data_IF_514535722423
#
_entry.id   IF_514535722423
#
_cell.length_a   1.000
_cell.length_b   1.000
_cell.length_c   1.000
_cell.angle_alpha   90.00
_cell.angle_beta   90.00
_cell.angle_gamma   90.00
#
_symmetry.space_group_name_H-M   'P 1'
#
loop_
_entity.id
_entity.type
_entity.pdbx_description
1 polymer ?
#
# COMPACT_ATOMS: atom_id res chain seq x y z
N UNK A 1 7.44 -25.58 -18.38
CA UNK A 1 7.69 -24.63 -19.81
C UNK A 1 6.87 -23.19 -19.08
N UNK A 2 7.83 -22.31 -18.69
CA UNK A 2 7.05 -21.33 -17.73
C UNK A 2 6.78 -19.95 -17.76
N UNK A 3 6.06 -19.97 -16.86
CA UNK A 3 4.63 -18.48 -16.76
C UNK A 3 6.08 -17.25 -17.10
N UNK A 4 7.21 -17.49 -16.85
CA UNK A 4 8.35 -16.46 -17.65
C UNK A 4 8.27 -16.00 -18.70
N UNK A 5 7.74 -17.34 -19.59
CA UNK A 5 7.97 -16.77 -21.36
C UNK A 5 6.40 -16.39 -21.62
N UNK A 6 5.95 -16.04 -21.54
CA UNK A 6 4.00 -15.88 -21.40
C UNK A 6 3.97 -14.69 -20.80
N UNK A 7 3.85 -14.49 -19.59
CA UNK A 7 3.70 -13.49 -18.75
C UNK A 7 4.11 -12.26 -19.31
N UNK A 8 5.37 -11.64 -18.87
CA UNK A 8 6.19 -10.73 -19.76
C UNK A 8 5.89 -10.25 -20.76
N UNK A 9 5.46 -11.67 -21.78
CA UNK A 9 5.61 -11.07 -23.35
C UNK A 9 4.14 -10.55 -23.48
N UNK A 10 3.15 -11.28 -22.87
CA UNK A 10 1.44 -11.11 -22.81
C UNK A 10 1.67 -9.61 -21.68
N UNK A 11 1.73 -9.78 -20.74
CA UNK A 11 1.90 -8.27 -20.21
C UNK A 11 2.41 -7.18 -20.50
N UNK A 12 3.58 -7.07 -21.75
CA UNK A 12 4.40 -6.21 -21.90
C UNK A 12 3.14 -6.18 -23.57
N UNK A 13 2.76 -6.76 -24.11
CA UNK A 13 1.87 -6.69 -25.14
C UNK A 13 0.64 -5.94 -25.06
N UNK A 14 -0.07 -6.32 -23.88
CA UNK A 14 -1.42 -6.07 -23.50
C UNK A 14 -0.97 -4.29 -23.02
N UNK A 15 0.50 -4.09 -22.14
CA UNK A 15 0.57 -3.08 -21.55
C UNK A 15 0.72 -1.87 -22.61
N UNK A 16 1.70 -2.64 -23.44
CA UNK A 16 1.65 -1.62 -24.73
C UNK A 16 0.16 -0.83 -25.74
N UNK A 17 -0.20 -1.81 -25.56
CA UNK A 17 -2.07 -1.30 -26.10
C UNK A 17 -2.63 -0.82 -24.95
N UNK A 18 -2.46 -0.63 -23.97
CA UNK A 18 -2.82 -0.02 -22.57
C UNK A 18 -2.60 1.41 -22.40
N UNK A 19 -0.84 1.65 -23.43
CA UNK A 19 -0.34 2.78 -22.57
C UNK A 19 0.64 2.61 -21.24
N UNK A 20 0.69 0.98 -20.82
CA UNK A 20 1.47 0.31 -19.25
C UNK A 20 2.50 -0.12 -20.03
N UNK A 21 3.34 0.36 -19.05
CA UNK A 21 5.05 -0.30 -19.18
C UNK A 21 4.46 -1.26 -18.01
N UNK A 22 5.29 -2.64 -18.71
CA UNK A 22 5.30 -3.82 -17.68
C UNK A 22 6.92 -4.24 -17.46
N UNK A 23 7.48 -3.72 -16.27
CA UNK A 23 8.70 -4.36 -16.09
C UNK A 23 9.24 -5.69 -14.92
N UNK A 24 10.24 -6.36 -15.48
CA UNK A 24 10.34 -7.61 -14.16
C UNK A 24 11.77 -7.34 -13.75
N UNK A 25 11.99 -7.02 -12.16
CA UNK A 25 13.74 -6.54 -11.67
C UNK A 25 13.39 -6.55 -10.42
N UNK A 26 14.15 -6.26 -9.78
CA UNK A 26 14.39 -5.95 -7.97
C UNK A 26 13.68 -7.06 -7.10
N UNK A 27 13.90 -6.01 -6.23
CA UNK A 27 12.64 -7.04 -5.03
C UNK A 27 11.39 -6.63 -4.67
N UNK A 28 11.62 -5.40 -5.14
CA UNK A 28 9.84 -4.60 -4.84
C UNK A 28 9.22 -4.57 -6.00
N UNK A 29 7.53 -4.67 -5.70
CA UNK A 29 6.53 -4.00 -6.15
C UNK A 29 6.36 -2.49 -6.51
N UNK A 30 5.98 -1.66 -7.38
CA UNK A 30 5.54 -0.47 -7.64
C UNK A 30 4.33 -0.42 -8.41
N UNK A 31 3.72 0.58 -8.82
CA UNK A 31 2.92 1.20 -9.43
C UNK A 31 3.42 2.78 -9.76
N UNK A 32 3.72 3.27 -10.94
CA UNK A 32 3.91 4.94 -10.98
C UNK A 32 2.95 5.04 -12.09
N UNK A 33 2.77 6.68 -12.82
CA UNK A 33 2.20 7.32 -13.61
C UNK A 33 3.32 8.29 -14.08
N UNK A 34 3.76 8.86 -15.08
CA UNK A 34 4.90 9.53 -15.99
C UNK A 34 4.23 10.09 -16.92
N UNK A 35 3.82 11.41 -16.98
CA UNK A 35 3.64 11.96 -18.44
C UNK A 35 2.69 11.16 -18.69
N UNK A 36 1.57 10.77 -18.52
CA UNK A 36 0.45 9.69 -18.79
C UNK A 36 0.61 8.50 -19.35
N UNK A 37 1.81 8.06 -19.44
CA UNK A 37 2.13 6.71 -19.33
C UNK A 37 2.48 5.77 -17.98
N UNK A 38 1.90 4.62 -17.47
CA UNK A 38 1.73 4.25 -16.40
C UNK A 38 2.98 3.06 -16.43
N UNK A 39 3.42 2.85 -15.22
CA UNK A 39 4.48 2.12 -14.91
C UNK A 39 4.29 0.63 -14.11
N UNK A 40 4.61 -0.57 -14.37
CA UNK A 40 4.36 -1.03 -13.28
C UNK A 40 5.40 -2.30 -13.16
N UNK A 41 6.00 -2.29 -12.06
CA UNK A 41 6.97 -3.39 -11.81
C UNK A 41 6.88 -4.29 -11.04
N UNK A 42 7.15 -5.36 -11.21
CA UNK A 42 6.87 -6.80 -10.39
C UNK A 42 8.34 -7.43 -10.53
N UNK A 43 8.64 -7.82 -9.14
CA UNK A 43 9.81 -8.02 -8.56
C UNK A 43 10.04 -10.02 -9.27
N UNK A 44 11.14 -9.70 -9.52
CA UNK A 44 12.04 -11.20 -10.05
C UNK A 44 11.96 -12.29 -8.92
N UNK A 45 11.88 -13.24 -9.22
CA UNK A 45 11.88 -14.35 -8.41
C UNK A 45 12.50 -15.75 -9.18
N UNK A 46 13.22 -16.50 -9.03
CA UNK A 46 13.68 -17.95 -10.20
C UNK A 46 12.65 -19.03 -10.21
N UNK A 47 11.69 -18.95 -9.18
CA UNK A 47 10.75 -20.08 -9.06
C UNK A 47 9.12 -19.52 -9.34
N UNK A 48 9.02 -18.75 -10.69
CA UNK A 48 7.89 -17.68 -10.59
C UNK A 48 6.28 -19.04 -10.38
N UNK A 49 7.19 -20.26 -10.93
CA UNK A 49 6.16 -20.95 -11.87
C UNK A 49 5.01 -21.61 -10.26
N UNK A 50 5.92 -22.01 -9.30
CA UNK A 50 5.69 -22.03 -7.84
C UNK A 50 4.95 -20.91 -7.29
N UNK A 51 5.67 -19.33 -7.58
CA UNK A 51 4.57 -18.60 -7.03
C UNK A 51 3.86 -17.66 -7.87
N UNK A 52 3.18 -18.12 -9.17
CA UNK A 52 2.52 -17.81 -9.94
C UNK A 52 1.00 -17.00 -9.21
N UNK A 53 0.12 -17.41 -8.30
CA UNK A 53 -0.62 -16.78 -7.79
C UNK A 53 -0.34 -15.50 -6.75
N UNK A 54 1.15 -15.63 -6.28
CA UNK A 54 1.47 -14.04 -5.59
C UNK A 54 1.95 -13.14 -6.80
N UNK A 55 2.60 -13.39 -8.17
CA UNK A 55 3.25 -12.56 -8.78
C UNK A 55 1.74 -11.99 -9.42
N UNK A 56 0.92 -12.81 -9.91
CA UNK A 56 -0.38 -12.37 -10.37
C UNK A 56 -0.82 -11.17 -9.15
N UNK A 57 -1.00 -11.63 -8.17
CA UNK A 57 -1.84 -10.56 -6.96
C UNK A 57 -0.71 -9.38 -6.78
N UNK A 58 0.98 -9.42 -7.20
CA UNK A 58 1.39 -8.19 -7.32
C UNK A 58 1.06 -7.53 -8.10
N UNK A 59 0.50 -7.88 -9.87
CA UNK A 59 0.26 -7.20 -11.03
C UNK A 59 -1.25 -6.80 -10.45
N UNK A 60 -1.96 -7.69 -10.08
CA UNK A 60 -3.55 -7.12 -9.26
C UNK A 60 -3.67 -6.16 -8.52
N UNK A 61 -3.09 -6.16 -7.38
CA UNK A 61 -2.27 -4.64 -6.41
C UNK A 61 -1.96 -3.26 -7.50
N UNK A 62 -0.61 -3.51 -8.12
CA UNK A 62 -0.14 -2.46 -8.67
C UNK A 62 -1.44 -1.93 -9.68
N UNK A 63 -2.31 -3.31 -10.77
CA UNK A 63 -3.16 -2.38 -11.54
C UNK A 63 -4.15 -1.43 -10.78
N UNK A 64 -4.72 -1.73 -9.37
CA UNK A 64 -5.53 -1.33 -8.84
C UNK A 64 -5.04 0.05 -8.70
N UNK A 65 -3.55 0.42 -8.07
CA UNK A 65 -2.91 1.61 -8.12
C UNK A 65 -3.24 2.60 -9.65
N UNK A 66 -2.81 2.15 -10.71
CA UNK A 66 -3.07 2.90 -11.81
C UNK A 66 -4.34 3.04 -12.10
N UNK A 67 -5.65 2.16 -11.62
CA UNK A 67 -7.23 2.46 -12.02
C UNK A 67 -7.00 3.53 -10.67
N UNK A 68 -7.06 2.95 -9.67
CA UNK A 68 -8.10 3.62 -8.56
C UNK A 68 -7.40 5.00 -7.52
N UNK A 69 -5.69 4.95 -7.88
CA UNK A 69 -4.79 5.96 -7.43
C UNK A 69 -4.65 7.37 -8.51
N UNK A 70 -5.12 8.70 -7.85
CA UNK A 70 -4.75 9.56 -8.58
C UNK A 70 -3.44 10.09 -8.80
N UNK A 71 -2.68 9.78 -9.45
CA UNK A 71 -1.38 9.93 -9.14
C UNK A 71 -0.73 11.08 -10.24
N UNK A 72 -1.53 12.00 -11.17
CA UNK A 72 -1.47 12.99 -11.64
C UNK A 72 -1.70 14.49 -10.79
N UNK A 73 -2.77 13.98 -9.95
CA UNK A 73 -2.93 15.08 -8.73
C UNK A 73 -2.09 15.12 -7.34
N UNK A 74 -1.19 13.71 -7.14
CA UNK A 74 -1.19 13.77 -5.76
C UNK A 74 0.69 13.52 -5.93
N UNK A 75 1.37 13.36 -7.16
CA UNK A 75 2.72 12.69 -7.40
C UNK A 75 3.71 14.08 -6.93
N UNK A 76 3.35 15.27 -6.69
CA UNK A 76 3.91 16.06 -6.09
C UNK A 76 3.87 16.17 -4.71
N UNK A 77 2.74 15.58 -3.84
CA UNK A 77 2.61 16.01 -2.84
C UNK A 77 3.58 14.36 -2.45
N UNK A 78 3.19 13.29 -2.35
CA UNK A 78 4.25 11.96 -2.72
C UNK A 78 4.95 12.66 -2.98
N UNK A 79 5.94 13.21 -4.43
CA UNK A 79 7.48 12.91 -4.36
C UNK A 79 7.62 14.10 -3.40
N UNK A 80 6.97 15.18 -2.57
CA UNK A 80 7.41 15.92 -1.59
C UNK A 80 7.55 15.12 0.03
N UNK A 81 6.89 14.29 -0.15
CA UNK A 81 7.00 13.26 0.71
C UNK A 81 8.14 12.13 1.04
N UNK A 82 8.55 12.19 -0.16
CA UNK A 82 9.63 10.70 -0.52
C UNK A 82 11.22 11.63 -0.57
N UNK A 83 10.85 13.03 -0.09
CA UNK A 83 12.06 13.88 -0.20
C UNK A 83 12.83 14.11 -1.03
N UNK A 84 11.94 14.24 -2.47
CA UNK A 84 12.08 15.26 -3.89
C UNK A 84 11.72 16.25 -3.57
N UNK A 85 12.90 17.55 -4.62
CA UNK A 85 12.51 18.92 -5.06
C UNK A 85 11.83 18.77 -5.82
N UNK A 86 9.93 19.19 -5.16
CA UNK A 86 9.35 19.87 -6.46
C UNK A 86 8.70 21.20 -5.64
N UNK A 87 7.92 21.38 -6.82
CA UNK A 87 7.02 22.86 -6.77
C UNK A 87 5.58 22.02 -6.64
N UNK A 88 5.61 22.47 -5.32
CA UNK A 88 4.09 21.69 -5.14
C UNK A 88 3.05 23.04 -4.67
N UNK A 89 2.34 23.21 -5.88
CA UNK A 89 1.37 24.26 -6.12
C UNK A 89 -0.26 24.42 -5.95
N UNK A 90 0.03 23.38 -5.09
CA UNK A 90 -1.35 23.13 -4.00
C UNK A 90 -1.45 23.15 -2.45
N UNK A 91 -2.44 23.65 -2.08
CA UNK A 91 -3.03 24.06 -0.48
C UNK A 91 -2.08 22.65 0.07
N UNK A 92 -2.19 21.59 -0.32
CA UNK A 92 -1.91 19.81 0.24
C UNK A 92 -0.33 20.28 0.43
N UNK A 93 0.43 20.40 -0.67
CA UNK A 93 1.98 20.56 -0.57
C UNK A 93 2.52 21.29 0.33
N UNK A 94 1.83 22.21 0.42
CA UNK A 94 2.40 23.58 1.51
C UNK A 94 2.41 22.96 3.24
N UNK A 95 1.09 21.70 3.31
CA UNK A 95 1.07 21.04 4.41
C UNK A 95 2.04 20.02 4.84
N UNK A 96 2.64 19.34 3.64
CA UNK A 96 3.61 18.63 4.14
C UNK A 96 5.15 19.10 3.47
N UNK A 97 5.11 20.21 3.27
CA UNK A 97 6.42 21.12 3.20
C UNK A 97 6.37 22.23 4.57
N UNK A 98 5.61 22.11 5.73
CA UNK A 98 5.70 22.92 6.92
C UNK A 98 6.43 22.13 7.76
N UNK A 99 7.15 20.89 7.35
CA UNK A 99 7.77 20.02 8.81
C UNK A 99 7.17 19.59 9.63
N UNK A 100 5.61 19.77 9.82
CA UNK A 100 4.78 19.54 11.26
C UNK A 100 5.29 17.82 11.08
N UNK A 101 5.04 16.69 9.66
CA UNK A 101 5.00 15.77 9.37
C UNK A 101 6.59 15.08 9.64
N UNK A 102 6.52 13.83 10.12
CA UNK A 102 7.33 13.00 9.42
C UNK A 102 7.25 12.44 8.28
N UNK A 103 7.50 12.82 7.30
CA UNK A 103 7.55 12.59 5.41
C UNK A 103 7.73 11.26 5.17
N UNK A 104 8.71 10.17 6.19
CA UNK A 104 8.46 8.95 5.23
C UNK A 104 7.56 7.56 6.25
N UNK A 105 6.97 8.51 7.34
CA UNK A 105 5.91 7.99 8.48
C UNK A 105 4.58 8.34 7.87
N UNK A 106 4.39 9.27 7.26
CA UNK A 106 2.93 9.63 7.00
C UNK A 106 3.05 9.13 5.40
N UNK A 107 4.17 9.26 4.40
CA UNK A 107 4.23 8.14 3.25
C UNK A 107 3.13 6.83 3.48
N UNK A 108 3.72 6.20 5.35
CA UNK A 108 3.96 4.61 5.43
C UNK A 108 1.86 4.42 5.53
N UNK A 109 1.91 5.63 6.65
CA UNK A 109 0.51 5.35 6.88
C UNK A 109 -0.25 5.58 5.64
N UNK A 110 0.16 6.55 4.73
CA UNK A 110 -0.85 6.67 3.23
C UNK A 110 -1.15 5.48 2.68
N UNK A 111 0.23 4.92 2.44
CA UNK A 111 0.06 3.49 1.74
C UNK A 111 -0.62 2.64 2.06
N UNK A 112 -1.02 2.58 3.38
CA UNK A 112 -1.80 1.61 4.43
C UNK A 112 -2.87 1.60 3.92
N UNK A 113 -3.35 2.96 3.90
CA UNK A 113 -4.78 3.21 3.70
C UNK A 113 -5.06 3.64 2.50
N UNK A 114 -4.54 3.91 1.39
CA UNK A 114 -4.12 4.02 -0.20
C UNK A 114 -4.53 2.37 -0.66
N UNK A 115 -3.83 1.03 0.44
CA UNK A 115 -3.94 -0.23 -0.61
C UNK A 115 -5.30 -0.83 0.23
N UNK A 116 -5.76 -0.17 1.36
CA UNK A 116 -7.60 -0.68 2.22
C UNK A 116 -8.40 -0.65 0.70
N UNK A 117 -8.20 0.99 0.46
CA UNK A 117 -9.26 1.59 -0.43
C UNK A 117 -9.44 0.91 -2.01
N UNK A 118 -8.06 0.68 -2.39
CA UNK A 118 -7.90 0.13 -3.83
C UNK A 118 -7.88 -1.20 -3.57
N UNK A 119 -7.60 -2.11 -2.68
CA UNK A 119 -8.03 -3.48 -2.94
C UNK A 119 -9.56 -3.60 -2.21
N UNK A 120 -10.15 -2.38 -1.73
CA UNK A 120 -11.41 -3.04 -1.82
C UNK A 120 -12.46 -2.86 -3.01
N UNK A 121 -11.52 -1.89 -3.79
CA UNK A 121 -12.44 -0.81 -4.68
C UNK A 121 -12.29 -2.42 -5.77
N UNK A 122 -11.09 -2.78 -6.15
CA UNK A 122 -10.70 -3.66 -7.06
C UNK A 122 -11.49 -4.93 -6.50
N UNK A 123 -11.73 -5.33 -5.63
CA UNK A 123 -12.57 -6.80 -5.27
C UNK A 123 -14.24 -6.09 -5.74
N UNK A 124 -14.74 -5.38 -5.33
CA UNK A 124 -15.74 -4.75 -5.64
C UNK A 124 -16.47 -4.69 -7.05
N UNK A 125 -15.25 -4.29 -8.00
CA UNK A 125 -15.57 -4.88 -9.39
C UNK A 125 -15.23 -6.15 -9.38
N UNK A 126 -14.34 -6.43 -9.53
CA UNK A 126 -13.48 -7.48 -9.73
C UNK A 126 -13.51 -8.87 -8.65
N UNK A 127 -14.72 -9.19 -8.13
CA UNK A 127 -14.43 -10.64 -7.28
C UNK A 127 -13.57 -11.34 -7.02
N UNK A 128 -13.66 -11.65 -8.47
CA UNK A 128 -12.25 -13.24 -8.45
C UNK A 128 -10.79 -12.65 -8.28
N UNK A 129 -10.52 -11.51 -8.33
CA UNK A 129 -9.46 -11.00 -7.71
C UNK A 129 -8.57 -11.16 -6.23
N UNK A 130 -9.49 -11.86 -5.71
CA UNK A 130 -9.78 -11.36 -3.87
C UNK A 130 -8.36 -12.85 -3.80
N UNK A 131 -8.77 -13.96 -4.60
CA UNK A 131 -7.79 -15.28 -4.44
C UNK A 131 -6.18 -14.76 -4.41
N UNK A 132 -5.97 -14.04 -5.74
CA UNK A 132 -4.35 -12.64 -5.88
C UNK A 132 -4.32 -12.22 -4.75
N UNK A 133 -5.06 -11.41 -4.27
CA UNK A 133 -4.67 -10.58 -3.19
C UNK A 133 -4.68 -10.90 -1.80
N UNK A 134 -5.02 -12.41 -1.73
CA UNK A 134 -4.66 -13.15 -0.76
C UNK A 134 -3.34 -14.22 -0.71
N UNK A 135 -3.19 -14.75 -1.89
CA UNK A 135 -1.94 -15.09 -2.49
C UNK A 135 -0.82 -14.07 -2.19
N UNK A 136 -0.95 -12.77 -2.58
CA UNK A 136 0.15 -11.95 -2.92
C UNK A 136 0.54 -11.43 -0.43
N UNK A 137 -0.50 -11.27 0.24
CA UNK A 137 -0.51 -11.17 1.49
C UNK A 137 -0.15 -12.43 1.99
N UNK A 138 -0.13 -13.67 1.76
CA UNK A 138 0.18 -14.50 2.64
C UNK A 138 1.69 -14.21 2.25
N UNK A 139 2.51 -14.21 0.37
CA UNK A 139 3.24 -14.31 0.67
C UNK A 139 4.10 -13.73 1.06
N UNK A 140 3.64 -12.02 1.20
CA UNK A 140 4.60 -10.84 1.85
C UNK A 140 4.61 -10.70 3.37
N UNK A 141 3.17 -11.65 3.96
CA UNK A 141 3.50 -11.45 5.50
C UNK A 141 3.43 -12.88 5.94
N UNK A 142 3.54 -14.12 5.36
CA UNK A 142 3.55 -15.40 6.44
C UNK A 142 4.93 -15.47 6.78
N UNK A 143 6.53 -14.57 6.63
CA UNK A 143 7.78 -14.84 7.04
C UNK A 143 7.33 -15.04 8.98
N UNK A 144 8.50 -15.17 9.50
CA UNK A 144 8.85 -14.93 10.85
C UNK A 144 8.94 -13.65 10.67
N UNK A 145 8.26 -12.72 12.09
CA UNK A 145 8.00 -11.41 12.72
C UNK A 145 8.79 -11.62 13.56
N UNK A 146 9.82 -10.67 13.58
CA UNK A 146 10.96 -10.28 14.58
C UNK A 146 10.00 -9.27 15.93
N UNK A 147 10.41 -9.01 16.88
CA UNK A 147 9.88 -7.99 17.78
C UNK A 147 10.18 -6.84 17.59
N UNK A 148 9.89 -5.89 17.75
CA UNK A 148 10.31 -4.68 17.55
C UNK A 148 10.37 -3.63 18.53
N UNK A 149 11.74 -2.84 19.10
CA UNK A 149 11.40 -2.33 20.53
C UNK A 149 11.28 -0.61 19.86
N UNK A 150 10.95 -0.42 18.28
CA UNK A 150 11.07 0.76 17.81
C UNK A 150 9.34 1.07 17.93
N UNK A 151 8.78 2.36 18.39
CA UNK A 151 7.42 2.65 18.75
C UNK A 151 6.56 2.79 17.59
N UNK A 152 7.37 3.88 16.27
CA UNK A 152 6.75 4.05 15.28
C UNK A 152 6.89 2.62 14.26
N UNK A 153 8.19 1.71 14.51
CA UNK A 153 7.57 0.25 13.25
C UNK A 153 6.50 -0.19 14.09
N UNK A 154 6.34 -0.70 15.38
CA UNK A 154 5.20 -1.10 16.27
C UNK A 154 3.46 -0.70 15.36
N UNK A 155 3.89 0.71 15.75
CA UNK A 155 2.83 1.52 15.32
C UNK A 155 2.15 1.50 13.51
N UNK A 156 3.21 1.25 13.15
CA UNK A 156 2.83 1.06 11.42
C UNK A 156 2.56 -0.17 11.04
N UNK A 157 3.18 -1.10 11.62
CA UNK A 157 3.47 -2.33 11.43
C UNK A 157 1.73 -3.27 11.62
N UNK A 158 1.87 -2.51 12.96
CA UNK A 158 0.18 -2.28 13.35
C UNK A 158 -1.13 -2.30 12.99
N UNK A 159 -0.25 -1.35 12.17
CA UNK A 159 -1.73 -0.91 11.16
C UNK A 159 -2.10 -1.39 10.08
N UNK A 160 -0.72 -2.42 9.60
CA UNK A 160 -0.51 -2.71 8.51
C UNK A 160 -1.84 -4.16 8.83
N UNK A 161 -1.50 -5.09 9.31
CA UNK A 161 -1.44 -6.45 9.94
C UNK A 161 -2.61 -6.09 10.28
N UNK A 162 -3.03 -5.44 11.10
CA UNK A 162 -4.10 -5.54 12.16
C UNK A 162 -5.38 -4.51 11.41
N UNK A 163 -5.33 -3.72 10.35
CA UNK A 163 -6.11 -3.37 9.24
C UNK A 163 -6.42 -3.97 8.47
N UNK A 164 -5.50 -5.09 8.15
CA UNK A 164 -6.27 -6.11 6.91
C UNK A 164 -6.76 -6.96 7.10
N UNK A 165 -6.38 -7.38 8.81
CA UNK A 165 -7.18 -8.77 9.62
C UNK A 165 -8.67 -8.02 9.56
N UNK A 166 -8.84 -6.90 9.85
CA UNK A 166 -10.58 -6.08 10.38
C UNK A 166 -11.14 -5.60 9.25
N UNK A 167 -10.29 -5.45 8.03
CA UNK A 167 -10.89 -5.20 7.04
C UNK A 167 -11.37 -5.91 5.46
N UNK A 168 -10.10 -6.59 5.48
CA UNK A 168 -10.02 -7.52 4.38
C UNK A 168 -9.78 -9.40 4.66
N UNK A 169 -9.89 -9.12 6.06
CA UNK A 169 -10.03 -10.64 6.52
C UNK A 169 -8.65 -11.76 6.72
N UNK A 170 -7.52 -11.22 6.87
CA UNK A 170 -5.68 -11.40 6.31
C UNK A 170 -5.54 -11.57 7.85
N UNK A 171 -5.47 -12.90 8.65
CA UNK A 171 -5.28 -13.23 9.57
C UNK A 171 -4.27 -13.55 10.17
N UNK A 172 -2.98 -12.95 9.11
CA UNK A 172 -1.70 -13.48 9.90
C UNK A 172 -0.96 -12.47 9.97
N UNK A 173 0.22 -13.01 11.66
CA UNK A 173 1.01 -12.25 12.36
C UNK A 173 0.11 -10.61 13.31
N UNK A 174 -1.18 -10.68 12.82
CA UNK A 174 -2.28 -9.49 13.69
C UNK A 174 -2.01 -9.75 15.19
N UNK A 175 -2.48 -10.85 15.51
CA UNK A 175 -2.47 -10.89 17.34
C UNK A 175 -1.25 -10.63 18.17
N UNK A 176 -0.13 -10.61 17.30
CA UNK A 176 1.33 -10.58 17.36
C UNK A 176 0.93 -9.25 17.73
N UNK A 177 1.28 -8.47 16.92
CA UNK A 177 1.20 -6.73 16.63
C UNK A 177 0.12 -6.68 17.84
N UNK A 178 -1.00 -6.76 18.00
CA UNK A 178 -2.08 -6.40 18.71
C UNK A 178 -1.43 -6.69 20.15
N UNK A 179 -0.93 -7.46 20.18
CA UNK A 179 -0.19 -7.61 21.86
C UNK A 179 0.73 -6.63 22.12
N UNK A 180 1.86 -6.60 21.03
CA UNK A 180 2.66 -5.22 21.28
C UNK A 180 2.80 -4.19 21.02
N UNK A 181 1.26 -3.82 20.68
CA UNK A 181 0.81 -2.58 20.36
C UNK A 181 0.21 -1.96 21.94
N UNK A 182 -0.66 -2.96 22.08
CA UNK A 182 -0.84 -2.41 23.47
C UNK A 182 -0.24 -2.64 24.52
N UNK A 183 0.54 -3.64 24.56
CA UNK A 183 1.95 -3.33 25.26
C UNK A 183 2.83 -1.72 25.61
N UNK A 184 3.05 -1.28 24.29
CA UNK A 184 3.44 0.35 24.20
C UNK A 184 3.27 1.38 24.27
N UNK A 185 1.43 1.22 23.26
CA UNK A 185 0.45 2.53 23.62
C UNK A 185 -1.13 2.19 24.43
N UNK A 186 -1.27 1.20 24.31
CA UNK A 186 -2.41 0.92 25.53
C UNK A 186 -3.58 0.36 24.67
N UNK A 187 -4.70 -0.27 24.74
CA UNK A 187 -5.82 -0.32 24.03
C UNK A 187 -6.40 0.79 23.51
N UNK A 188 -6.85 1.90 24.27
CA UNK A 188 -7.37 3.24 23.69
C UNK A 188 -7.40 3.09 22.31
N UNK A 189 -5.65 4.00 22.09
CA UNK A 189 -5.11 3.77 20.85
C UNK A 189 -5.27 3.61 19.63
N UNK A 190 -4.83 1.70 19.88
CA UNK A 190 -5.23 0.94 19.08
C UNK A 190 -6.36 1.17 18.81
N UNK A 191 -7.73 0.61 19.44
CA UNK A 191 -8.64 0.83 19.23
C UNK A 191 -9.37 2.54 17.98
N UNK A 192 -8.97 3.42 18.51
CA UNK A 192 -9.29 4.83 17.95
C UNK A 192 -8.58 4.34 16.27
N UNK A 193 -7.24 4.48 16.33
CA UNK A 193 -6.23 4.06 15.11
C UNK A 193 -7.03 3.30 14.54
N UNK A 194 -7.60 1.74 14.66
CA UNK A 194 -8.27 0.81 13.54
C UNK A 194 -9.04 1.55 13.19
N UNK A 195 -10.17 2.15 14.19
CA UNK A 195 -11.61 3.11 13.62
C UNK A 195 -11.06 3.80 12.67
N UNK A 196 -10.38 4.94 12.67
CA UNK A 196 -9.66 5.87 11.97
C UNK A 196 -9.32 5.03 10.34
N UNK A 197 -8.58 4.55 11.04
CA UNK A 197 -8.09 3.63 9.65
C UNK A 197 -9.37 3.28 9.00
N UNK A 198 -9.84 2.87 9.32
CA UNK A 198 -11.43 2.23 8.48
C UNK A 198 -12.13 2.95 8.09
N UNK A 199 -11.83 4.08 8.21
CA UNK A 199 -12.48 5.58 7.21
C UNK A 199 -11.92 5.46 5.63
N UNK A 200 -10.53 4.94 5.73
CA UNK A 200 -9.90 4.62 4.33
C UNK A 200 -10.63 3.49 3.39
N UNK A 201 -11.00 2.74 3.84
CA UNK A 201 -11.97 1.42 3.17
C UNK A 201 -12.79 2.09 2.70
N UNK A 202 -13.49 3.12 3.22
CA UNK A 202 -14.69 3.44 2.50
C UNK A 202 -14.48 4.99 1.56
N UNK A 203 -12.95 5.21 1.38
CA UNK A 203 -12.43 6.51 1.12
C UNK A 203 -12.91 6.50 -0.44
N UNK A 204 -13.26 7.69 -0.85
CA UNK A 204 -14.23 7.73 -2.81
C UNK A 204 -12.56 8.23 -3.26
N UNK A 205 -11.81 8.95 -2.42
CA UNK A 205 -10.35 9.91 -3.30
C UNK A 205 -9.56 9.26 -2.68
N UNK A 206 -7.67 9.31 -3.09
CA UNK A 206 -7.04 9.32 -3.16
C UNK A 206 -6.20 10.60 -1.76
N UNK A 207 -6.99 11.48 -1.82
CA UNK A 207 -7.18 12.61 -0.55
C UNK A 207 -7.58 12.31 0.53
N UNK A 208 -9.06 11.54 0.06
CA UNK A 208 -9.35 10.51 1.80
C UNK A 208 -8.67 10.13 2.29
N UNK A 209 -7.69 9.03 1.43
CA UNK A 209 -6.68 8.65 1.77
C UNK A 209 -5.69 8.86 2.87
N UNK A 210 -5.27 9.93 2.62
CA UNK A 210 -4.33 11.11 3.03
C UNK A 210 -4.83 12.08 4.03
N UNK A 211 -5.87 12.44 4.40
CA UNK A 211 -6.79 13.37 5.77
C UNK A 211 -6.69 11.26 6.86
N UNK A 212 -6.78 10.48 6.43
CA UNK A 212 -7.26 9.37 7.46
C UNK A 212 -5.42 9.00 7.58
N UNK A 213 -4.32 9.15 6.92
CA UNK A 213 -3.22 8.97 7.63
C UNK A 213 -2.61 10.47 8.14
N UNK A 214 -3.02 11.46 8.41
CA UNK A 214 -2.83 13.00 8.86
C UNK A 214 -3.59 12.39 10.06
N UNK A 215 -4.51 11.55 10.43
CA UNK A 215 -5.31 11.88 11.32
C UNK A 215 -4.66 10.80 12.47
N UNK A 216 -4.02 9.64 11.73
CA UNK A 216 -3.69 8.21 12.41
C UNK A 216 -2.24 8.81 12.96
N UNK A 217 -1.64 9.98 11.89
CA UNK A 217 0.08 10.75 12.82
C UNK A 217 -0.46 11.35 13.83
N UNK A 218 -1.05 12.10 13.63
CA UNK A 218 -1.71 13.34 14.79
C UNK A 218 -2.35 12.77 15.75
N UNK A 219 -3.00 11.37 15.63
CA UNK A 219 -3.42 10.30 16.86
C UNK A 219 -1.89 9.87 18.16
N UNK A 220 -1.32 9.67 16.70
CA UNK A 220 -0.26 8.75 17.53
C UNK A 220 0.88 9.79 18.00
N UNK A 221 0.97 10.86 17.79
CA UNK A 221 1.60 12.33 18.26
C UNK A 221 1.51 13.09 19.91
N UNK A 222 0.17 12.66 19.77
CA UNK A 222 -0.71 12.83 20.94
C UNK A 222 -0.39 11.80 21.92
N UNK A 223 -0.06 10.87 21.67
CA UNK A 223 -0.41 9.74 22.65
C UNK A 223 0.67 9.59 23.56
#
# INVERSE_FOLDING_TARGET
MGIYNSLPIVARALGDQLNIDVTVGGSDAYASVSNGKALINIPYYKNADDLSDALLGFTVHEAAHIRFTEFDLFQPALNGLAGQSVEVKDEFGSLVASGRYNKKVLHSLWNIAEDLRIERSMVRIYPGTIRFLQAVRSFVFDGKYDASDVPAVIYLDTMLLCGRQRYHGFDTHADVRRNEFISVFGQELLEKSLDILGLAVFADTTLGCLDVARQLYDLAIDA
#
